data_IF_180380872016
#
_entry.id   IF_180380872016
#
_cell.length_a   1.000
_cell.length_b   1.000
_cell.length_c   1.000
_cell.angle_alpha   90.00
_cell.angle_beta   90.00
_cell.angle_gamma   90.00
#
_symmetry.space_group_name_H-M   'P 1'
#
loop_
_entity.id
_entity.type
_entity.pdbx_description
1 polymer ?
#
# COMPACT_ATOMS: atom_id res chain seq x y z
N UNK A 1 5.56 -8.31 21.44
CA UNK A 1 4.53 -8.76 20.11
C UNK A 1 4.80 -7.29 19.58
N UNK A 2 5.39 -7.76 17.91
CA UNK A 2 6.59 -6.64 17.42
C UNK A 2 6.40 -5.69 16.85
N UNK A 3 7.19 -4.52 17.88
CA UNK A 3 7.69 -3.05 17.20
C UNK A 3 8.30 -3.06 16.11
N UNK A 4 7.88 -3.58 14.90
CA UNK A 4 8.69 -3.62 13.72
C UNK A 4 8.54 -2.36 12.85
N UNK A 5 7.48 -1.85 12.83
CA UNK A 5 6.65 -0.55 12.13
C UNK A 5 7.21 0.72 12.32
N UNK A 6 8.18 1.56 12.20
CA UNK A 6 7.92 3.03 12.16
C UNK A 6 7.22 3.65 11.30
N UNK A 7 6.36 4.73 12.29
CA UNK A 7 5.51 5.68 11.98
C UNK A 7 5.66 6.63 10.95
N UNK A 8 5.40 6.77 9.59
CA UNK A 8 6.05 7.25 8.61
C UNK A 8 5.77 8.82 9.38
N UNK A 9 4.58 9.54 9.61
CA UNK A 9 4.12 10.67 10.38
C UNK A 9 5.43 11.19 11.66
N UNK A 10 5.48 10.14 12.70
CA UNK A 10 5.78 10.52 14.00
C UNK A 10 7.45 9.98 14.06
N UNK A 11 7.51 9.31 13.10
CA UNK A 11 9.11 8.85 12.98
C UNK A 11 9.05 7.76 14.58
N UNK A 12 8.30 7.11 15.00
CA UNK A 12 8.25 7.01 16.37
C UNK A 12 7.97 5.04 15.62
N UNK A 13 8.09 3.83 16.75
CA UNK A 13 8.11 2.48 16.37
C UNK A 13 6.23 2.73 16.56
N UNK A 14 5.22 2.03 15.76
CA UNK A 14 3.74 2.20 15.94
C UNK A 14 3.71 0.89 17.19
N UNK A 15 3.39 1.79 18.20
CA UNK A 15 3.15 0.47 19.71
C UNK A 15 1.64 0.05 19.69
N UNK A 16 0.95 1.38 19.35
CA UNK A 16 -0.40 1.72 19.99
C UNK A 16 -1.37 2.16 18.54
N UNK A 17 -2.40 2.22 18.93
CA UNK A 17 -3.50 2.53 17.37
C UNK A 17 -3.13 4.20 17.62
N UNK A 18 -3.23 4.62 16.31
CA UNK A 18 -2.89 5.64 16.18
C UNK A 18 -3.88 7.05 16.63
N UNK A 19 -3.92 7.91 17.69
CA UNK A 19 -5.11 8.64 17.29
C UNK A 19 -5.17 9.55 16.69
N UNK A 20 -4.51 9.95 16.02
CA UNK A 20 -4.48 11.09 15.14
C UNK A 20 -5.64 11.16 13.77
N UNK A 21 -6.76 11.78 14.16
CA UNK A 21 -7.72 11.50 13.10
C UNK A 21 -7.14 11.94 11.88
N UNK A 22 -6.37 13.09 11.72
CA UNK A 22 -5.79 14.04 10.82
C UNK A 22 -4.46 13.29 10.35
N UNK A 23 -3.97 12.07 10.89
CA UNK A 23 -2.84 11.40 9.83
C UNK A 23 -3.08 11.36 8.75
N UNK A 24 -2.22 11.55 7.62
CA UNK A 24 -2.48 11.00 5.75
C UNK A 24 -2.35 9.62 5.63
N UNK A 25 -1.82 9.14 6.43
CA UNK A 25 -1.17 7.65 6.24
C UNK A 25 -2.77 7.15 7.19
N UNK A 26 -3.64 7.43 7.84
CA UNK A 26 -4.53 6.89 8.72
C UNK A 26 -5.55 5.84 8.12
N UNK A 27 -5.85 5.00 8.60
CA UNK A 27 -6.68 3.68 8.05
C UNK A 27 -7.76 3.11 9.20
N UNK A 28 -9.04 3.29 8.61
CA UNK A 28 -10.34 2.72 9.47
C UNK A 28 -10.10 1.42 10.17
N UNK A 29 -8.91 0.50 10.27
CA UNK A 29 -8.68 -0.33 11.18
C UNK A 29 -7.73 -0.61 12.02
N UNK A 30 -8.08 -1.20 13.33
CA UNK A 30 -7.54 -1.08 14.53
C UNK A 30 -6.90 -2.04 14.97
N UNK A 31 -7.06 -3.06 14.02
CA UNK A 31 -6.34 -4.01 14.23
C UNK A 31 -5.28 -4.04 13.03
N UNK A 32 -4.97 -3.13 12.13
CA UNK A 32 -3.67 -2.24 11.57
C UNK A 32 -3.02 -1.13 12.61
N UNK A 33 -2.92 -1.09 13.61
CA UNK A 33 -3.01 0.23 14.17
C UNK A 33 -3.92 1.71 13.89
N UNK A 34 -4.59 1.51 12.72
CA UNK A 34 -5.03 2.77 12.34
C UNK A 34 -3.83 3.38 11.61
N UNK A 35 -2.91 2.29 10.66
CA UNK A 35 -2.08 2.98 9.72
C UNK A 35 -1.83 2.54 8.77
N UNK A 36 -1.91 2.77 7.64
CA UNK A 36 -1.73 2.06 6.12
C UNK A 36 -0.13 1.28 5.89
N UNK A 37 0.57 1.82 6.03
CA UNK A 37 1.92 1.18 6.33
C UNK A 37 2.06 -0.37 7.46
N UNK A 38 1.53 -0.33 8.37
CA UNK A 38 1.46 -1.13 8.61
C UNK A 38 0.46 -2.40 8.09
N UNK A 39 -1.00 -2.05 7.62
CA UNK A 39 -1.54 -2.75 7.10
C UNK A 39 -0.68 -3.56 5.71
N UNK A 40 0.28 -2.27 4.85
CA UNK A 40 0.37 -2.95 3.60
C UNK A 40 1.72 -4.34 3.90
N UNK A 41 1.47 -4.90 5.24
CA UNK A 41 2.82 -6.30 5.21
C UNK A 41 1.89 -7.11 5.56
N UNK A 42 0.40 -6.86 5.50
CA UNK A 42 0.22 -8.19 5.92
C UNK A 42 -1.21 -8.61 4.82
N UNK A 43 -1.17 -8.06 3.78
CA UNK A 43 -1.85 -8.45 2.74
C UNK A 43 -1.28 -9.92 2.07
N UNK A 44 -2.59 -10.13 1.07
CA UNK A 44 -3.40 -9.22 0.30
C UNK A 44 -4.51 -9.40 0.54
N UNK A 45 -4.92 -8.05 0.40
CA UNK A 45 -6.69 -7.86 0.50
C UNK A 45 -7.25 -7.62 -0.84
N UNK A 46 -8.24 -7.93 -0.63
CA UNK A 46 -9.53 -7.76 -1.96
C UNK A 46 -9.15 -6.13 -2.28
N UNK A 47 -10.35 -5.55 -3.21
CA UNK A 47 -10.74 -4.80 -3.54
C UNK A 47 -11.82 -4.01 -2.92
N UNK A 48 -12.65 -4.52 -2.04
CA UNK A 48 -13.39 -4.32 -1.10
C UNK A 48 -13.03 -4.42 0.42
N UNK A 49 -12.48 -4.86 0.81
CA UNK A 49 -11.82 -4.96 2.40
C UNK A 49 -10.72 -3.61 1.85
N UNK A 50 -9.85 -3.04 0.99
CA UNK A 50 -9.06 -2.03 0.95
C UNK A 50 -10.31 -0.89 1.07
N UNK A 51 -11.22 -0.96 0.14
CA UNK A 51 -12.41 0.19 0.12
C UNK A 51 -12.72 0.63 1.42
N UNK A 52 -13.12 -0.56 2.13
CA UNK A 52 -13.98 -0.38 3.45
C UNK A 52 -13.27 0.02 4.49
N UNK A 53 -11.64 -0.25 4.46
CA UNK A 53 -10.55 0.25 5.49
C UNK A 53 -10.16 1.70 5.07
N UNK A 54 -10.29 1.78 3.97
CA UNK A 54 -9.92 3.44 3.69
C UNK A 54 -11.38 4.09 3.74
N UNK A 55 -12.67 3.83 4.19
CA UNK A 55 -13.70 4.52 3.67
C UNK A 55 -13.95 4.81 2.12
N UNK A 56 -13.76 4.26 1.23
CA UNK A 56 -13.54 4.49 -0.26
C UNK A 56 -14.63 3.65 -1.23
N UNK A 57 -15.18 3.61 -2.08
CA UNK A 57 -15.89 2.71 -3.08
C UNK A 57 -15.22 1.67 -3.44
N UNK A 58 -15.32 0.43 -3.74
CA UNK A 58 -14.11 -0.30 -4.14
C UNK A 58 -13.88 -0.16 -5.84
N UNK A 59 -14.98 0.64 -6.71
CA UNK A 59 -14.36 0.77 -7.54
C UNK A 59 -13.15 2.07 -7.69
N UNK A 60 -13.37 3.13 -6.58
CA UNK A 60 -12.20 3.96 -6.66
C UNK A 60 -11.25 3.12 -6.21
N UNK A 61 -10.83 2.16 -5.55
CA UNK A 61 -9.45 1.40 -5.07
C UNK A 61 -8.88 0.77 -6.67
N UNK A 62 -9.92 -0.04 -7.24
CA UNK A 62 -9.66 -0.53 -8.75
C UNK A 62 -9.25 0.64 -9.90
N UNK A 63 -10.06 1.95 -9.84
CA UNK A 63 -9.41 3.52 -10.37
C UNK A 63 -7.92 3.38 -10.23
N UNK A 64 -7.62 3.91 -8.67
CA UNK A 64 -6.60 4.08 -8.50
C UNK A 64 -5.44 3.24 -8.65
N UNK A 65 -5.90 1.52 -8.79
CA UNK A 65 -4.58 0.24 -9.27
C UNK A 65 -4.16 0.51 -10.63
N UNK A 66 -5.54 0.65 -11.43
CA UNK A 66 -5.07 0.65 -12.82
C UNK A 66 -4.27 2.34 -13.14
N UNK A 67 -4.15 3.09 -12.55
CA UNK A 67 -3.64 4.49 -12.64
C UNK A 67 -2.14 4.47 -11.56
N UNK A 68 -2.34 3.34 -10.99
CA UNK A 68 -0.97 3.31 -10.73
C UNK A 68 0.35 2.22 -11.33
N UNK A 69 -0.68 1.53 -12.02
CA UNK A 69 -0.01 0.70 -12.90
C UNK A 69 0.63 1.10 -14.38
N UNK A 70 -0.35 1.63 -14.86
CA UNK A 70 0.33 2.54 -16.09
C UNK A 70 1.01 3.69 -15.67
N UNK A 71 1.36 4.01 -14.34
CA UNK A 71 2.69 4.89 -14.24
C UNK A 71 3.58 3.89 -14.18
N UNK A 72 3.72 2.63 -13.25
CA UNK A 72 4.57 1.49 -12.97
C UNK A 72 5.12 1.43 -14.38
N UNK A 73 4.14 1.11 -15.47
CA UNK A 73 4.11 0.88 -16.91
C UNK A 73 5.14 1.77 -17.83
N UNK A 74 5.31 3.21 -17.52
CA UNK A 74 6.06 3.98 -18.03
C UNK A 74 7.59 3.49 -18.03
N UNK A 75 8.91 3.74 -19.11
CA UNK A 75 9.43 3.33 -19.61
C UNK A 75 11.26 3.80 -18.28
N UNK A 76 10.98 4.75 -18.35
CA UNK A 76 11.53 5.65 -16.92
C UNK A 76 11.70 4.54 -15.49
N UNK A 77 10.83 4.64 -15.33
CA UNK A 77 10.05 3.64 -13.81
C UNK A 77 10.27 2.11 -14.18
N UNK A 78 10.06 1.48 -15.31
CA UNK A 78 9.68 0.12 -15.73
C UNK A 78 11.40 -0.29 -15.86
N UNK A 79 12.32 0.47 -16.10
CA UNK A 79 13.28 -0.25 -16.24
C UNK A 79 14.55 0.11 -14.89
N UNK A 80 13.95 1.03 -14.03
CA UNK A 80 14.68 0.93 -12.68
C UNK A 80 13.73 -0.49 -11.95
N UNK A 81 12.80 -1.00 -12.36
CA UNK A 81 12.27 -2.23 -11.49
C UNK A 81 12.70 -3.55 -12.85
N UNK A 82 13.43 -3.62 -13.58
CA UNK A 82 13.77 -4.87 -14.70
C UNK A 82 14.65 -5.71 -13.82
N UNK A 83 15.42 -5.32 -13.05
CA UNK A 83 16.54 -6.11 -12.18
C UNK A 83 15.56 -6.88 -11.40
N UNK A 84 14.28 -6.40 -10.88
CA UNK A 84 13.68 -7.44 -9.85
C UNK A 84 12.66 -8.16 -10.37
N UNK A 85 12.71 -8.17 -11.77
CA UNK A 85 11.67 -9.03 -12.39
C UNK A 85 12.22 -10.14 -12.44
N UNK A 86 11.35 -11.43 -12.46
CA UNK A 86 12.18 -12.56 -12.60
C UNK A 86 12.26 -13.31 -13.83
N UNK A 87 13.58 -13.92 -14.27
CA UNK A 87 13.70 -14.39 -15.78
C UNK A 87 13.09 -14.96 -16.16
N UNK A 88 11.25 -15.34 -16.12
CA UNK A 88 10.79 -15.83 -16.90
C UNK A 88 9.23 -15.03 -17.40
N UNK A 89 9.57 -13.38 -16.21
CA UNK A 89 8.56 -12.70 -16.96
C UNK A 89 8.93 -12.15 -18.38
N UNK A 90 7.71 -12.15 -19.65
CA UNK A 90 7.49 -11.97 -20.77
C UNK A 90 7.80 -10.69 -21.16
N UNK A 91 8.54 -10.06 -20.10
CA UNK A 91 8.35 -8.30 -20.75
C UNK A 91 9.38 -8.09 -21.52
N UNK A 92 10.21 -9.16 -21.84
CA UNK A 92 11.41 -8.86 -23.11
C UNK A 92 11.03 -8.87 -24.68
N UNK A 93 9.67 -9.02 -24.77
CA UNK A 93 8.75 -9.53 -25.62
C UNK A 93 8.02 -8.48 -26.47
N UNK A 94 7.83 -7.17 -25.18
CA UNK A 94 6.85 -6.06 -25.87
C UNK A 94 7.94 -4.85 -26.17
#
# INVERSE_FOLDING_TARGET
MNTLYKCKKRGQFVTEICADSACEWRLKNEAFFNCTWVACNFGPFTLEEVGEMMGVTRERIRQIEAKALKKLQHKKRRDQLRDFASPTSDWDMI
#
